data_IF_513523178267
#
_entry.id   IF_513523178267
#
_cell.length_a   1.000
_cell.length_b   1.000
_cell.length_c   1.000
_cell.angle_alpha   90.00
_cell.angle_beta   90.00
_cell.angle_gamma   90.00
#
_symmetry.space_group_name_H-M   'P 1'
#
loop_
_entity.id
_entity.type
_entity.pdbx_description
1 polymer ?
#
# COMPACT_ATOMS: atom_id res chain seq x y z
N UNK A 1 -3.40 1.27 -32.24
CA UNK A 1 -3.00 2.14 -33.22
C UNK A 1 -3.33 2.87 -32.94
N UNK A 2 -1.90 3.25 -31.75
CA UNK A 2 -1.58 4.49 -31.24
C UNK A 2 -0.43 4.80 -31.89
N UNK A 3 -0.43 5.77 -32.06
CA UNK A 3 0.26 7.46 -33.43
C UNK A 3 1.94 7.20 -32.53
N UNK A 4 3.14 7.10 -33.41
CA UNK A 4 4.44 7.82 -32.63
C UNK A 4 4.52 9.26 -31.84
N UNK A 5 3.68 10.16 -32.62
CA UNK A 5 3.44 11.44 -32.15
C UNK A 5 2.93 11.26 -30.48
N UNK A 6 1.98 10.46 -30.02
CA UNK A 6 1.73 10.21 -28.81
C UNK A 6 2.27 9.93 -28.05
N UNK A 7 3.58 9.25 -28.42
CA UNK A 7 4.82 8.85 -27.55
C UNK A 7 5.92 9.79 -26.90
N UNK A 8 5.81 10.81 -27.80
CA UNK A 8 6.60 11.81 -27.22
C UNK A 8 5.91 12.85 -26.47
N UNK A 9 4.33 13.50 -27.01
CA UNK A 9 3.89 14.24 -25.56
C UNK A 9 3.54 13.44 -24.78
N UNK A 10 3.35 12.25 -24.30
CA UNK A 10 3.59 11.21 -23.28
C UNK A 10 5.18 11.50 -22.67
N UNK A 11 5.53 11.39 -23.12
CA UNK A 11 7.04 11.66 -22.55
C UNK A 11 7.50 12.66 -21.80
N UNK A 12 7.17 14.00 -22.58
CA UNK A 12 7.42 15.07 -22.12
C UNK A 12 6.43 15.05 -20.98
N UNK A 13 5.11 14.97 -20.68
CA UNK A 13 3.94 14.97 -19.73
C UNK A 13 4.56 13.82 -18.27
N UNK A 14 5.12 13.15 -18.43
CA UNK A 14 5.78 12.47 -17.62
C UNK A 14 6.74 13.12 -17.11
N UNK A 15 7.40 13.68 -17.54
CA UNK A 15 8.59 14.48 -17.12
C UNK A 15 8.53 16.01 -15.93
N UNK A 16 6.84 16.42 -16.59
CA UNK A 16 6.12 17.83 -15.84
C UNK A 16 5.65 17.05 -14.82
N UNK A 17 4.59 16.22 -14.92
CA UNK A 17 3.48 15.38 -14.12
C UNK A 17 3.95 14.13 -13.46
N UNK A 18 4.15 14.10 -12.00
CA UNK A 18 4.80 13.11 -11.50
C UNK A 18 3.96 12.46 -11.01
N UNK A 19 2.93 13.22 -9.71
CA UNK A 19 2.43 12.62 -8.89
C UNK A 19 1.02 12.67 -9.51
N UNK A 20 0.29 11.75 -8.60
CA UNK A 20 -1.35 11.36 -9.29
C UNK A 20 -2.18 12.74 -8.81
N UNK A 21 -2.04 13.39 -7.64
CA UNK A 21 -2.64 14.67 -7.50
C UNK A 21 -2.46 15.95 -8.38
N UNK A 22 -0.66 16.19 -8.96
CA UNK A 22 -0.97 16.62 -10.24
C UNK A 22 -1.16 16.36 -11.63
N UNK A 23 -1.48 14.85 -11.98
CA UNK A 23 -2.19 14.42 -13.00
C UNK A 23 -3.94 14.96 -12.84
N UNK A 24 -4.55 14.70 -11.17
CA UNK A 24 -5.72 14.86 -11.35
C UNK A 24 -5.85 16.38 -11.65
N UNK A 25 -5.08 17.31 -11.38
CA UNK A 25 -5.13 18.52 -11.86
C UNK A 25 -4.85 18.93 -13.18
N UNK A 26 -4.45 18.16 -13.97
CA UNK A 26 -4.09 18.51 -15.36
C UNK A 26 -5.65 18.04 -15.99
N UNK A 27 -5.91 16.85 -16.03
CA UNK A 27 -7.49 16.38 -16.16
C UNK A 27 -8.61 17.27 -16.00
N UNK A 28 -8.42 17.82 -14.77
CA UNK A 28 -9.10 18.67 -14.20
C UNK A 28 -9.04 20.02 -15.23
N UNK A 29 -8.40 20.53 -15.59
CA UNK A 29 -8.10 21.59 -16.03
C UNK A 29 -8.29 21.70 -17.59
N UNK A 30 -7.65 20.68 -17.95
CA UNK A 30 -8.33 20.38 -19.61
C UNK A 30 -9.11 19.56 -20.57
N UNK A 31 -9.56 18.81 -19.59
CA UNK A 31 -10.93 18.45 -19.52
C UNK A 31 -10.95 17.00 -20.55
N UNK A 32 -11.58 17.74 -21.36
CA UNK A 32 -12.03 17.19 -23.12
C UNK A 32 -10.99 17.58 -24.22
N UNK A 33 -10.29 18.11 -24.06
CA UNK A 33 -9.81 19.03 -25.20
C UNK A 33 -8.12 18.72 -25.23
N UNK A 34 -7.69 17.82 -24.57
CA UNK A 34 -6.43 17.73 -24.49
C UNK A 34 -6.64 15.74 -25.41
N UNK A 35 -5.16 16.21 -26.28
CA UNK A 35 -4.75 14.51 -27.12
C UNK A 35 -4.57 13.24 -26.24
N UNK A 36 -3.99 13.91 -24.64
CA UNK A 36 -3.96 12.84 -23.90
C UNK A 36 -5.28 12.11 -23.02
N UNK A 37 -5.75 10.47 -24.06
CA UNK A 37 -6.77 10.33 -23.25
C UNK A 37 -6.65 9.42 -21.60
N UNK A 38 -5.54 9.53 -21.31
CA UNK A 38 -4.63 8.54 -20.07
C UNK A 38 -3.59 8.22 -19.64
N UNK A 39 -3.37 8.59 -18.63
CA UNK A 39 -1.82 8.28 -17.92
C UNK A 39 -1.61 7.26 -17.39
N UNK A 40 -0.47 6.18 -17.55
CA UNK A 40 -0.02 5.15 -16.31
C UNK A 40 0.44 5.55 -15.15
N UNK A 41 0.19 5.03 -13.60
CA UNK A 41 0.83 5.25 -12.49
C UNK A 41 1.42 3.83 -12.03
N UNK A 42 2.29 4.01 -12.06
CA UNK A 42 3.11 3.02 -10.87
C UNK A 42 2.45 3.27 -9.22
N UNK A 43 2.27 2.74 -8.13
CA UNK A 43 2.47 2.71 -7.12
C UNK A 43 3.85 3.15 -6.02
N UNK A 44 4.07 4.25 -5.86
CA UNK A 44 5.88 4.75 -5.39
C UNK A 44 6.55 3.66 -4.49
N UNK A 45 7.34 3.27 -5.13
CA UNK A 45 7.59 1.86 -4.35
C UNK A 45 8.86 2.15 -2.98
N UNK A 46 8.43 1.68 -2.11
CA UNK A 46 8.98 2.30 -0.87
C UNK A 46 10.45 1.68 -0.37
N UNK A 47 11.02 2.92 -0.09
CA UNK A 47 12.44 2.83 0.15
C UNK A 47 12.76 2.12 1.61
N UNK A 48 12.37 0.68 1.79
CA UNK A 48 12.61 0.08 2.53
C UNK A 48 12.13 -0.08 4.11
N UNK A 49 11.36 1.21 4.45
CA UNK A 49 10.51 1.74 5.30
C UNK A 49 9.07 1.22 5.66
N UNK A 50 8.84 0.15 6.33
CA UNK A 50 7.36 -0.32 6.22
C UNK A 50 6.26 0.50 7.28
N UNK A 51 6.85 2.03 7.81
CA UNK A 51 6.12 2.79 8.85
C UNK A 51 5.09 3.80 7.31
N UNK A 52 6.03 4.15 6.59
CA UNK A 52 5.34 5.20 5.66
C UNK A 52 4.70 4.46 4.46
N UNK A 53 4.09 3.29 4.82
CA UNK A 53 3.27 2.80 3.31
C UNK A 53 1.69 3.31 3.16
N UNK A 54 1.47 3.98 1.97
CA UNK A 54 0.60 4.44 2.05
C UNK A 54 0.71 3.53 0.40
N UNK A 55 -0.83 3.23 0.56
CA UNK A 55 -1.03 2.22 -0.84
C UNK A 55 -1.89 3.76 -2.14
N UNK A 56 -2.37 4.81 -1.40
CA UNK A 56 -3.10 5.89 -2.65
C UNK A 56 -1.61 6.83 -3.20
N UNK A 57 -0.16 6.49 -2.64
CA UNK A 57 0.82 7.08 -3.22
C UNK A 57 1.16 6.78 -4.71
N UNK A 58 0.28 7.33 -5.63
CA UNK A 58 0.84 7.08 -7.36
C UNK A 58 1.27 8.02 -7.88
N UNK A 59 2.94 7.46 -9.23
CA UNK A 59 3.73 8.25 -9.76
C UNK A 59 3.29 7.61 -11.32
N UNK A 60 3.51 8.66 -11.90
CA UNK A 60 3.08 8.57 -13.09
C UNK A 60 4.49 8.59 -13.82
N UNK A 61 4.21 7.19 -15.03
CA UNK A 61 5.26 6.67 -15.33
C UNK A 61 5.11 6.47 -16.94
N UNK A 62 6.08 6.08 -17.72
CA UNK A 62 6.24 5.34 -19.24
C UNK A 62 5.75 4.18 -19.19
N UNK A 63 5.27 3.96 -20.56
CA UNK A 63 4.72 2.77 -20.74
C UNK A 63 5.78 1.57 -20.39
N UNK A 64 7.01 1.63 -20.57
CA UNK A 64 7.66 0.66 -20.39
C UNK A 64 8.62 0.83 -19.33
N UNK A 65 8.13 1.48 -18.40
CA UNK A 65 8.64 1.54 -16.87
C UNK A 65 7.36 1.20 -15.98
N UNK A 66 6.27 0.37 -16.55
CA UNK A 66 5.34 0.25 -15.87
C UNK A 66 4.92 -1.49 -14.70
N UNK A 67 4.77 -1.35 -13.76
CA UNK A 67 4.73 -2.41 -12.79
C UNK A 67 4.03 -3.19 -13.14
N UNK A 68 4.19 -4.40 -12.66
CA UNK A 68 3.08 -5.75 -13.09
C UNK A 68 1.52 -5.35 -12.59
N UNK A 69 1.58 -4.95 -11.45
CA UNK A 69 0.65 -4.19 -10.57
C UNK A 69 0.30 -2.49 -11.26
N UNK A 70 -0.27 -1.91 -11.54
CA UNK A 70 -0.49 -0.95 -12.18
C UNK A 70 -1.97 0.08 -12.57
N UNK A 71 -1.88 1.15 -12.42
CA UNK A 71 -2.88 2.36 -12.66
C UNK A 71 -3.14 2.91 -13.63
N UNK A 72 -4.11 3.23 -14.60
CA UNK A 72 -4.29 4.24 -15.43
C UNK A 72 -5.38 5.39 -14.91
N UNK A 73 -5.10 6.87 -14.95
CA UNK A 73 -5.39 8.05 -14.64
C UNK A 73 -6.47 8.24 -15.99
N UNK A 74 -7.29 8.67 -16.03
CA UNK A 74 -8.17 9.76 -17.36
C UNK A 74 -9.05 10.40 -16.44
N UNK A 75 -9.84 11.53 -17.55
CA UNK A 75 -10.75 12.11 -16.91
C UNK A 75 -11.85 11.67 -16.24
N UNK A 76 -11.95 10.35 -16.85
CA UNK A 76 -13.37 9.79 -16.08
C UNK A 76 -13.10 8.90 -14.61
N UNK A 77 -11.73 9.14 -14.48
CA UNK A 77 -11.66 8.38 -13.22
C UNK A 77 -10.42 7.19 -12.97
N UNK A 78 -9.60 6.83 -12.10
CA UNK A 78 -8.75 5.76 -11.96
C UNK A 78 -9.34 4.26 -12.29
N UNK A 79 -8.57 3.32 -13.35
CA UNK A 79 -8.61 2.24 -13.33
C UNK A 79 -7.55 1.20 -12.76
N UNK A 80 -7.62 0.86 -11.96
CA UNK A 80 -6.54 -0.50 -11.19
C UNK A 80 -6.86 -1.49 -12.25
N UNK A 81 -5.84 -2.52 -12.01
CA UNK A 81 -5.53 -4.02 -12.95
C UNK A 81 -3.95 -4.65 -11.93
N UNK A 82 -4.77 -5.77 -11.31
CA UNK A 82 -3.82 -6.33 -11.02
C UNK A 82 -3.97 -8.24 -11.51
N UNK A 83 -2.86 -8.66 -11.72
CA UNK A 83 -2.41 -9.78 -12.82
C UNK A 83 -3.43 -11.34 -12.37
N UNK A 84 -4.80 -11.32 -12.53
CA UNK A 84 -5.45 -12.56 -11.99
C UNK A 84 -6.98 -12.13 -11.11
N UNK A 85 -6.66 -10.80 -11.27
CA UNK A 85 -8.00 -9.81 -10.81
C UNK A 85 -8.57 -9.38 -11.63
N UNK A 86 -10.05 -8.91 -11.69
CA UNK A 86 -11.07 -8.10 -12.41
C UNK A 86 -10.23 -6.76 -12.44
N UNK A 87 -9.88 -5.78 -13.43
CA UNK A 87 -9.68 -4.41 -13.65
C UNK A 87 -11.18 -3.77 -12.44
N UNK A 88 -10.64 -3.10 -11.19
CA UNK A 88 -11.83 -1.86 -10.73
C UNK A 88 -11.28 -0.49 -11.38
N UNK A 89 -12.50 0.23 -11.46
CA UNK A 89 -12.79 1.26 -11.87
C UNK A 89 -13.57 2.40 -10.25
N UNK A 90 -12.86 3.47 -10.36
CA UNK A 90 -12.70 4.13 -9.01
C UNK A 90 -12.87 5.82 -9.56
N UNK A 91 -14.19 6.35 -9.74
CA UNK A 91 -14.11 7.80 -9.98
C UNK A 91 -12.88 8.58 -8.73
N UNK A 92 -12.66 9.84 -9.48
CA UNK A 92 -11.69 10.77 -8.91
C UNK A 92 -12.17 11.40 -7.53
N UNK A 93 -13.18 11.37 -7.57
CA UNK A 93 -14.22 11.78 -6.29
C UNK A 93 -13.37 10.55 -5.24
N UNK A 94 -14.49 9.67 -5.32
CA UNK A 94 -13.89 8.37 -4.37
C UNK A 94 -12.59 8.03 -4.41
N UNK A 95 -11.19 8.19 -4.93
CA UNK A 95 -10.28 8.42 -4.86
C UNK A 95 -9.68 9.72 -3.73
N UNK A 96 -9.99 10.54 -4.34
CA UNK A 96 -9.47 11.63 -3.14
C UNK A 96 -9.68 11.53 -1.95
N UNK A 97 -11.27 11.01 -1.74
CA UNK A 97 -12.13 10.99 -0.58
C UNK A 97 -11.23 9.90 0.04
N UNK A 98 -10.97 8.50 -0.57
CA UNK A 98 -10.18 7.61 -0.16
C UNK A 98 -8.50 7.72 0.47
N UNK A 99 -7.96 8.65 -0.24
CA UNK A 99 -6.57 9.25 0.18
C UNK A 99 -7.24 9.96 1.00
N UNK A 100 -7.69 10.79 1.34
CA UNK A 100 -8.08 11.62 2.36
C UNK A 100 -7.93 11.25 3.57
N UNK A 101 -9.22 9.87 3.40
CA UNK A 101 -9.83 9.28 4.57
C UNK A 101 -8.52 8.34 5.38
N UNK A 102 -7.75 7.87 4.65
CA UNK A 102 -6.09 7.10 4.79
C UNK A 102 -5.63 7.88 5.48
N UNK A 103 -4.89 8.93 4.69
CA UNK A 103 -4.27 10.14 5.15
C UNK A 103 -5.17 10.71 6.71
N UNK A 104 -6.06 10.90 7.32
CA UNK A 104 -6.80 11.23 8.56
C UNK A 104 -6.31 9.82 9.24
N UNK A 105 -6.67 8.79 9.19
CA UNK A 105 -7.02 7.34 10.22
C UNK A 105 -5.42 7.04 10.04
N UNK A 106 -4.32 7.22 9.16
CA UNK A 106 -2.68 7.30 9.49
C UNK A 106 -2.05 8.41 10.19
N UNK A 107 -2.86 9.60 10.49
CA UNK A 107 -2.67 10.76 11.58
C UNK A 107 -3.01 10.27 13.02
N UNK A 108 -3.92 9.35 13.16
CA UNK A 108 -4.72 9.24 14.55
C UNK A 108 -3.68 8.41 15.22
N UNK A 109 -3.34 9.03 16.22
CA UNK A 109 -2.37 8.30 17.47
C UNK A 109 -2.55 6.67 17.92
N UNK A 110 -3.84 6.50 17.61
CA UNK A 110 -4.29 5.19 17.88
C UNK A 110 -3.36 4.32 16.68
N UNK A 111 -3.59 4.45 15.47
CA UNK A 111 -3.22 3.59 14.28
C UNK A 111 -1.94 3.89 14.20
N UNK A 112 -1.36 4.95 14.19
CA UNK A 112 0.05 5.67 14.29
C UNK A 112 1.02 5.12 14.93
N UNK A 113 0.57 4.72 15.80
CA UNK A 113 1.75 3.90 17.50
C UNK A 113 0.90 2.09 17.56
N UNK A 114 0.06 1.97 16.49
CA UNK A 114 -0.29 0.27 16.30
C UNK A 114 0.29 -0.67 15.95
N UNK A 115 1.12 -0.63 15.18
CA UNK A 115 2.33 -1.69 14.80
C UNK A 115 3.54 -1.97 16.33
N UNK A 116 3.70 -0.58 16.27
CA UNK A 116 4.80 -0.56 17.45
C UNK A 116 4.40 -1.38 18.55
N UNK A 117 3.11 -0.91 19.33
CA UNK A 117 1.86 -1.43 20.47
C UNK A 117 1.85 -2.80 20.07
N UNK A 118 1.99 -3.85 18.96
CA UNK A 118 1.84 -4.93 19.10
C UNK A 118 3.20 -5.79 18.72
N UNK A 119 3.62 -5.31 18.06
CA UNK A 119 5.19 -5.80 18.25
C UNK A 119 5.76 -5.64 19.33
N UNK A 120 5.69 -4.66 20.90
CA UNK A 120 5.90 -5.09 21.81
C UNK A 120 5.22 -5.88 22.56
N UNK A 121 3.76 -5.98 22.31
CA UNK A 121 2.59 -6.72 23.04
C UNK A 121 3.33 -8.36 22.86
N UNK A 122 3.42 -8.83 21.48
CA UNK A 122 3.88 -9.86 20.98
C UNK A 122 5.93 -10.20 21.68
N UNK A 123 6.21 -9.24 21.26
CA UNK A 123 7.27 -9.63 22.00
C UNK A 123 7.02 -9.97 23.53
N UNK A 124 6.70 -9.22 24.58
CA UNK A 124 6.02 -9.26 25.57
C UNK A 124 5.42 -10.92 26.31
N UNK A 125 4.83 -11.12 24.98
CA UNK A 125 3.95 -12.26 25.50
C UNK A 125 5.38 -13.47 25.32
N UNK A 126 5.97 -13.33 24.24
CA UNK A 126 6.88 -14.38 23.57
C UNK A 126 7.77 -14.25 25.11
N UNK A 127 7.90 -13.18 25.67
CA UNK A 127 9.37 -13.65 26.78
C UNK A 127 8.91 -14.01 27.78
N UNK A 128 7.31 -14.04 28.17
CA UNK A 128 6.75 -14.27 29.04
C UNK A 128 6.67 -16.14 29.16
N UNK A 129 6.25 -16.44 27.63
CA UNK A 129 5.93 -17.72 27.25
C UNK A 129 7.45 -18.63 27.60
N UNK A 130 8.69 -18.00 27.07
CA UNK A 130 9.57 -18.34 27.37
C UNK A 130 10.00 -18.82 28.37
N UNK A 131 10.13 -17.57 29.58
CA UNK A 131 9.97 -17.97 30.87
C UNK A 131 9.50 -19.22 31.88
N UNK A 132 8.23 -18.81 31.17
CA UNK A 132 7.14 -20.19 31.70
C UNK A 132 7.26 -21.55 31.31
N UNK A 133 7.67 -22.19 29.93
CA UNK A 133 8.59 -23.01 29.23
C UNK A 133 9.86 -23.27 29.62
N UNK A 134 11.21 -22.39 30.01
CA UNK A 134 12.13 -22.86 31.08
C UNK A 134 11.90 -23.23 32.16
N UNK A 135 11.01 -22.45 32.78
CA UNK A 135 10.57 -22.71 34.59
C UNK A 135 9.70 -24.19 34.46
N UNK A 136 8.85 -24.28 33.46
CA UNK A 136 8.30 -25.86 33.07
C UNK A 136 9.11 -27.02 33.11
N UNK A 137 9.87 -26.81 31.83
CA UNK A 137 10.86 -27.87 31.50
C UNK A 137 12.24 -27.97 32.69
N UNK A 138 12.15 -27.23 33.52
CA UNK A 138 13.08 -27.33 34.90
C UNK A 138 12.45 -28.33 36.18
N UNK A 139 10.86 -27.83 35.70
CA UNK A 139 10.31 -28.51 37.26
C UNK A 139 10.12 -30.02 36.34
N UNK A 140 9.62 -30.11 35.20
CA UNK A 140 9.64 -31.44 34.92
C UNK A 140 10.88 -32.34 34.49
N UNK A 141 12.04 -31.67 35.24
CA UNK A 141 13.25 -32.24 35.68
C UNK A 141 13.27 -32.93 36.78
N UNK A 142 12.55 -31.92 37.85
CA UNK A 142 12.65 -32.06 39.32
C UNK A 142 11.61 -32.86 40.31
N UNK A 143 10.39 -32.46 39.25
CA UNK A 143 9.52 -33.48 40.04
C UNK A 143 9.54 -34.86 39.68
N UNK A 144 9.62 -36.16 40.72
CA UNK A 144 9.18 -37.26 40.48
C UNK A 144 7.74 -37.69 39.84
N UNK A 145 7.40 -38.20 38.96
CA UNK A 145 6.00 -38.24 38.08
C UNK A 145 5.47 -38.61 39.29
N UNK A 146 4.47 -37.80 39.54
CA UNK A 146 3.37 -38.25 40.56
C UNK A 146 2.83 -39.81 40.17
N UNK A 147 2.96 -40.72 40.91
CA UNK A 147 2.47 -42.34 40.70
C UNK A 147 1.21 -41.70 41.10
N UNK A 148 -0.01 -42.32 40.04
CA UNK A 148 -1.46 -42.27 40.18
C UNK A 148 -1.77 -43.71 40.43
N UNK A 149 -1.30 -44.07 42.01
CA UNK A 149 -1.20 -45.58 42.90
C UNK A 149 -1.49 -45.21 44.25
N UNK A 150 -1.67 -43.71 44.59
CA UNK A 150 -1.56 -43.59 46.00
C UNK A 150 -3.46 -43.15 46.22
N UNK A 151 -4.51 -43.75 45.99
CA UNK A 151 -5.91 -43.49 46.18
C UNK A 151 -6.85 -44.58 45.76
#
# INVERSE_FOLDING_TARGET
CTYPYDHYDNIVIVVIITTVEEAIGFFASMGSSTSVKFMYLNRRRLSTDLHHFNPYDLVVTTPDRRDREYFTISTSGLVHYCPGEASEHTSLSRWMEESMRFKVLRSMSVFKHYSQRKILARWRYNARYSRFRSTRDRLSQKLIPAQPRLA
#
